data_IF_970866064229
#
_entry.id   IF_970866064229
#
_cell.length_a   1.000
_cell.length_b   1.000
_cell.length_c   1.000
_cell.angle_alpha   90.00
_cell.angle_beta   90.00
_cell.angle_gamma   90.00
#
_symmetry.space_group_name_H-M   'P 1'
#
loop_
_entity.id
_entity.type
_entity.pdbx_description
1 polymer ?
#
# COMPACT_ATOMS: atom_id res chain seq x y z
N UNK A 1 -14.28 -7.90 -7.78
CA UNK A 1 -13.28 -7.07 -7.04
C UNK A 1 -14.26 -5.91 -6.73
N UNK A 2 -14.71 -5.53 -5.72
CA UNK A 2 -15.59 -4.02 -5.15
C UNK A 2 -14.61 -2.71 -5.76
N UNK A 3 -13.31 -2.84 -4.87
CA UNK A 3 -12.27 -1.64 -5.45
C UNK A 3 -12.60 -1.33 -7.07
N UNK A 4 -12.31 -2.43 -7.88
CA UNK A 4 -12.49 -2.18 -9.45
C UNK A 4 -13.28 -1.35 -9.89
N UNK A 5 -14.67 -1.90 -9.25
CA UNK A 5 -16.29 -1.69 -9.89
C UNK A 5 -16.12 0.06 -9.53
N UNK A 6 -15.78 0.68 -8.28
CA UNK A 6 -15.64 1.61 -8.01
C UNK A 6 -15.62 2.74 -8.25
N UNK A 7 -14.20 2.32 -9.10
CA UNK A 7 -13.05 2.98 -9.71
C UNK A 7 -13.12 3.76 -11.00
N UNK A 8 -14.34 2.55 -11.32
CA UNK A 8 -14.16 2.84 -12.97
C UNK A 8 -15.88 3.57 -12.51
N UNK A 9 -16.77 3.09 -11.74
CA UNK A 9 -17.86 4.52 -11.59
C UNK A 9 -17.72 5.59 -11.01
N UNK A 10 -16.61 5.95 -10.35
CA UNK A 10 -15.77 7.18 -10.32
C UNK A 10 -15.25 8.08 -11.72
N UNK A 11 -15.11 7.05 -12.64
CA UNK A 11 -14.43 8.01 -13.29
C UNK A 11 -12.76 8.27 -13.15
N UNK A 12 -12.10 7.37 -12.12
CA UNK A 12 -10.82 7.23 -12.15
C UNK A 12 -9.85 6.70 -13.01
N UNK A 13 -10.17 5.98 -13.61
CA UNK A 13 -9.30 4.95 -14.73
C UNK A 13 -10.35 4.80 -15.69
N UNK A 14 -10.31 4.39 -16.69
CA UNK A 14 -11.41 4.13 -17.94
C UNK A 14 -11.22 2.33 -18.21
N UNK A 15 -9.92 1.67 -17.53
CA UNK A 15 -9.65 0.32 -17.26
C UNK A 15 -9.12 0.19 -15.75
N UNK A 16 -9.09 -0.89 -15.71
CA UNK A 16 -8.79 -1.43 -13.99
C UNK A 16 -8.40 -3.09 -14.26
N UNK A 17 -6.86 -3.25 -14.48
CA UNK A 17 -6.16 -4.22 -14.25
C UNK A 17 -5.46 -4.46 -12.71
N UNK A 18 -5.83 -5.94 -11.97
CA UNK A 18 -5.43 -6.24 -10.48
C UNK A 18 -4.34 -7.10 -11.03
N UNK A 19 -3.00 -7.06 -10.03
CA UNK A 19 -2.40 -8.62 -10.13
C UNK A 19 -1.87 -8.79 -8.63
N UNK A 20 -2.87 -9.82 -8.42
CA UNK A 20 -3.30 -9.60 -6.89
C UNK A 20 -2.18 -10.91 -6.12
N UNK A 21 -0.74 -10.68 -5.39
CA UNK A 21 0.21 -11.42 -4.91
C UNK A 21 0.03 -11.86 -3.97
N UNK A 22 -0.77 -11.43 -3.16
CA UNK A 22 -1.11 -11.68 -1.50
C UNK A 22 -0.83 -12.86 -0.85
N UNK A 23 -0.46 -13.25 0.25
CA UNK A 23 -0.38 -14.32 0.96
C UNK A 23 -1.00 -14.28 2.01
N UNK A 24 -1.43 -15.22 2.93
CA UNK A 24 -2.23 -15.43 4.03
C UNK A 24 -1.60 -15.52 5.26
N UNK A 25 -1.29 -14.70 6.15
CA UNK A 25 -0.42 -15.09 7.65
C UNK A 25 0.74 -14.57 7.24
N UNK A 26 1.12 -14.04 6.50
CA UNK A 26 2.77 -13.92 6.38
C UNK A 26 3.17 -12.67 7.46
N UNK A 27 4.16 -12.49 7.60
CA UNK A 27 4.65 -11.43 8.18
C UNK A 27 5.56 -9.97 7.24
N UNK A 28 5.87 -8.91 7.13
CA UNK A 28 6.76 -8.43 6.27
C UNK A 28 8.40 -8.83 6.10
N UNK A 29 9.13 -9.88 7.09
CA UNK A 29 9.91 -10.68 6.88
C UNK A 29 9.88 -11.72 5.74
N UNK A 30 8.57 -12.42 5.68
CA UNK A 30 8.23 -13.21 4.89
C UNK A 30 8.55 -12.50 3.52
N UNK A 31 8.35 -11.28 3.05
CA UNK A 31 8.23 -11.19 1.78
C UNK A 31 9.80 -10.70 1.42
N UNK A 32 10.94 -11.02 2.42
CA UNK A 32 12.05 -10.92 1.73
C UNK A 32 13.28 -11.91 1.23
N UNK A 33 14.30 -12.14 1.32
CA UNK A 33 14.99 -13.35 0.51
C UNK A 33 14.82 -14.18 2.09
N UNK A 34 15.14 -15.46 1.50
CA UNK A 34 14.72 -16.58 2.36
C UNK A 34 13.04 -17.01 3.22
N UNK A 35 12.59 -15.05 2.68
CA UNK A 35 10.96 -15.54 3.04
C UNK A 35 10.01 -16.94 2.47
N UNK A 36 8.94 -17.09 3.10
CA UNK A 36 8.04 -18.13 2.40
C UNK A 36 6.78 -17.27 1.56
N UNK A 37 6.91 -15.93 0.98
CA UNK A 37 5.94 -15.63 -0.13
C UNK A 37 7.07 -14.81 -1.15
N UNK A 38 8.55 -14.96 -0.44
CA UNK A 38 9.35 -14.54 -1.80
C UNK A 38 9.48 -14.67 -3.10
N UNK A 39 9.24 -16.58 -2.92
CA UNK A 39 9.63 -17.39 -4.38
C UNK A 39 8.49 -16.53 -5.36
N UNK A 40 7.06 -16.61 -4.55
CA UNK A 40 6.22 -16.00 -5.05
C UNK A 40 6.04 -14.69 -5.65
N UNK A 41 6.42 -13.33 -5.13
CA UNK A 41 7.37 -12.24 -5.65
C UNK A 41 8.11 -12.11 -6.33
N UNK A 42 9.28 -12.92 -6.32
CA UNK A 42 10.27 -13.35 -7.59
C UNK A 42 9.40 -13.65 -8.93
N UNK A 43 8.30 -14.36 -8.98
CA UNK A 43 7.82 -15.19 -10.17
C UNK A 43 6.73 -13.72 -10.43
N UNK A 44 6.18 -12.66 -9.71
CA UNK A 44 5.43 -11.80 -9.78
C UNK A 44 6.01 -10.51 -10.79
N UNK A 45 7.38 -10.52 -10.40
CA UNK A 45 8.34 -9.51 -10.40
C UNK A 45 9.04 -9.53 -11.94
N UNK A 46 8.94 -11.19 -12.02
CA UNK A 46 9.19 -11.44 -13.56
C UNK A 46 8.36 -11.39 -14.25
N UNK A 47 7.64 -11.57 -13.94
CA UNK A 47 6.09 -11.70 -15.09
C UNK A 47 6.19 -10.04 -15.36
N UNK A 48 6.29 -8.98 -14.68
CA UNK A 48 6.05 -7.83 -14.64
C UNK A 48 7.21 -7.32 -15.63
N UNK A 49 8.13 -7.59 -15.12
CA UNK A 49 9.39 -6.97 -16.17
C UNK A 49 9.67 -7.61 -17.72
N UNK A 50 9.79 -9.03 -17.38
CA UNK A 50 9.64 -9.97 -19.15
C UNK A 50 8.27 -8.78 -20.02
N UNK A 51 7.02 -8.84 -19.29
CA UNK A 51 5.94 -8.45 -20.25
C UNK A 51 6.42 -6.66 -20.27
N UNK A 52 6.94 -5.82 -19.60
CA UNK A 52 7.30 -5.11 -19.40
C UNK A 52 5.79 -3.93 -19.14
N UNK A 53 4.62 -4.72 -17.88
CA UNK A 53 4.21 -4.01 -17.39
C UNK A 53 4.01 -3.04 -15.93
N UNK A 54 3.24 -1.56 -16.87
CA UNK A 54 3.26 -1.06 -16.04
C UNK A 54 2.10 -1.37 -14.65
N UNK A 55 2.08 -0.27 -13.82
CA UNK A 55 1.70 -0.50 -12.66
C UNK A 55 0.99 1.34 -12.11
N UNK A 56 0.13 1.94 -11.87
CA UNK A 56 0.12 3.16 -10.98
C UNK A 56 0.24 3.13 -9.79
N UNK A 57 -0.30 2.23 -9.45
CA UNK A 57 -0.47 1.74 -7.67
C UNK A 57 0.62 0.50 -7.48
N UNK A 58 0.45 0.25 -6.24
CA UNK A 58 0.84 -0.67 -5.46
C UNK A 58 0.56 -0.36 -4.23
N UNK A 59 -0.64 -1.77 -4.16
CA UNK A 59 -1.11 -1.60 -2.67
C UNK A 59 -0.12 -2.57 -1.58
N UNK A 60 -0.15 -2.30 -0.54
CA UNK A 60 0.57 -2.96 0.77
C UNK A 60 -1.10 -2.97 1.47
N UNK A 61 -1.36 -4.36 2.12
CA UNK A 61 -1.95 -3.82 3.04
C UNK A 61 -1.43 -5.80 4.00
N UNK A 62 -0.76 -5.27 4.93
CA UNK A 62 -0.33 -6.53 5.59
C UNK A 62 -0.02 -6.22 7.50
N UNK A 63 -0.63 -6.53 8.49
CA UNK A 63 0.59 -6.21 9.48
C UNK A 63 -0.09 -7.01 11.05
N UNK A 64 -0.83 -7.89 10.29
CA UNK A 64 -1.82 -8.74 11.67
C UNK A 64 -1.00 -9.87 12.05
N UNK A 65 -0.25 -10.36 11.02
CA UNK A 65 1.06 -11.02 11.52
C UNK A 65 1.74 -10.74 11.99
N UNK A 66 2.71 -8.98 11.97
CA UNK A 66 3.41 -8.51 12.59
C UNK A 66 3.12 -8.24 13.95
N UNK A 67 2.17 -8.01 14.73
CA UNK A 67 1.66 -7.32 16.40
C UNK A 67 3.11 -7.84 16.66
N UNK A 68 3.40 -7.15 17.84
CA UNK A 68 4.35 -6.99 18.71
C UNK A 68 5.77 -7.13 17.95
N UNK A 69 5.99 -6.72 16.38
CA UNK A 69 7.04 -6.23 16.15
C UNK A 69 7.64 -5.06 16.05
N UNK A 70 8.95 -4.49 16.68
CA UNK A 70 9.28 -3.45 17.19
C UNK A 70 9.17 -2.42 16.01
N UNK A 71 8.61 -1.00 15.44
CA UNK A 71 8.55 -0.18 14.62
C UNK A 71 9.67 -0.09 13.62
N UNK A 72 10.60 -0.04 14.65
CA UNK A 72 12.02 0.18 13.40
C UNK A 72 12.29 -1.31 12.74
N UNK A 73 11.92 -2.04 13.28
CA UNK A 73 12.38 -3.73 12.93
C UNK A 73 11.04 -3.64 11.43
N UNK A 74 9.99 -3.58 11.70
CA UNK A 74 8.99 -3.21 10.51
C UNK A 74 9.55 -2.54 9.72
N UNK A 75 9.32 -0.80 10.18
CA UNK A 75 10.14 -0.02 8.78
C UNK A 75 11.24 -0.36 8.25
N UNK A 76 12.19 -1.07 8.83
CA UNK A 76 13.60 -1.64 7.92
C UNK A 76 13.18 -2.75 7.36
N UNK A 77 12.47 -3.41 7.66
CA UNK A 77 11.83 -4.98 7.01
C UNK A 77 11.21 -4.57 5.81
N UNK A 78 10.03 -3.25 5.85
CA UNK A 78 9.22 -3.00 4.46
C UNK A 78 9.69 -1.97 3.74
N UNK A 79 11.24 -1.17 4.36
CA UNK A 79 11.84 -0.45 2.90
C UNK A 79 12.66 -1.62 2.26
N UNK A 80 13.13 -2.14 2.81
CA UNK A 80 14.24 -3.59 2.49
C UNK A 80 13.40 -4.09 1.24
N UNK A 81 11.58 -4.33 1.39
CA UNK A 81 10.81 -5.33 0.87
C UNK A 81 10.54 -4.23 -0.32
N UNK A 82 10.06 -3.12 -0.06
CA UNK A 82 9.53 -1.91 -1.13
C UNK A 82 10.45 -1.46 -1.95
N UNK A 83 11.82 -1.24 -1.56
CA UNK A 83 13.58 -1.51 -2.46
C UNK A 83 13.56 -2.34 -3.69
N UNK A 84 12.97 -3.94 -3.21
CA UNK A 84 13.69 -5.22 -3.98
C UNK A 84 12.24 -5.12 -4.67
N UNK A 85 11.11 -5.00 -4.52
CA UNK A 85 9.77 -4.72 -5.31
C UNK A 85 10.31 -3.27 -6.42
N UNK A 86 10.76 -2.57 -5.90
CA UNK A 86 11.54 -1.56 -7.34
C UNK A 86 12.13 -2.02 -8.45
N UNK A 87 13.30 -2.79 -7.38
CA UNK A 87 14.35 -3.00 -8.39
C UNK A 87 13.92 -4.49 -9.05
N UNK A 88 13.49 -5.53 -8.68
CA UNK A 88 13.14 -6.71 -9.27
C UNK A 88 11.95 -6.23 -10.60
N UNK A 89 10.77 -5.42 -10.21
CA UNK A 89 9.93 -5.02 -11.19
C UNK A 89 9.67 -3.92 -11.99
N UNK A 90 11.20 -3.38 -11.83
CA UNK A 90 11.06 -1.57 -12.63
C UNK A 90 9.96 -0.73 -11.86
N UNK A 91 9.74 -1.14 -10.89
CA UNK A 91 8.06 -0.03 -10.59
C UNK A 91 8.65 1.09 -10.35
N UNK A 92 9.86 2.13 -10.48
CA UNK A 92 10.09 3.21 -10.00
C UNK A 92 9.32 4.23 -9.70
N UNK A 93 7.98 4.17 -10.98
CA UNK A 93 6.86 5.08 -11.47
C UNK A 93 5.71 4.93 -10.53
N UNK A 94 5.70 3.66 -9.90
CA UNK A 94 4.47 2.98 -9.54
C UNK A 94 4.31 3.61 -8.00
N UNK A 95 3.51 4.34 -7.36
CA UNK A 95 3.04 4.97 -5.97
C UNK A 95 2.66 3.74 -5.20
N UNK A 96 3.02 3.70 -4.00
CA UNK A 96 2.48 3.07 -2.66
C UNK A 96 1.70 3.30 -2.06
N UNK A 97 0.76 2.90 -2.13
CA UNK A 97 -0.65 3.08 -1.29
C UNK A 97 -0.83 2.21 0.36
N UNK A 98 -0.18 2.07 1.36
CA UNK A 98 -0.20 1.62 2.51
C UNK A 98 -1.00 1.49 3.31
N UNK A 99 -2.12 0.43 4.01
CA UNK A 99 -2.32 0.14 4.49
C UNK A 99 -2.57 0.18 5.83
N UNK A 100 -2.80 0.68 7.27
CA UNK A 100 -2.63 0.73 8.28
C UNK A 100 -3.29 -1.24 9.09
N UNK A 101 -3.30 -1.82 9.10
CA UNK A 101 -3.49 -3.02 9.44
C UNK A 101 -2.67 -3.78 10.83
N UNK A 102 -2.91 -3.71 11.77
CA UNK A 102 -2.67 -4.26 13.04
C UNK A 102 -3.56 -4.69 14.07
N UNK A 103 -4.81 -4.69 13.73
CA UNK A 103 -6.15 -5.09 14.15
C UNK A 103 -6.47 -6.53 14.11
N UNK A 104 -6.24 -7.55 15.03
CA UNK A 104 -6.17 -9.42 15.01
C UNK A 104 -6.36 -9.61 16.27
N UNK A 105 -7.51 -10.58 16.02
CA UNK A 105 -8.31 -11.63 17.65
C UNK A 105 -8.41 -10.69 18.46
N UNK A 106 -8.89 -9.68 18.04
CA UNK A 106 -9.06 -8.41 19.21
C UNK A 106 -8.28 -8.23 19.60
N UNK A 107 -6.95 -8.21 19.57
CA UNK A 107 -5.52 -7.23 19.75
C UNK A 107 -5.84 -6.19 18.65
N UNK A 108 -5.17 -4.68 19.09
CA UNK A 108 -4.58 -4.05 18.29
C UNK A 108 -3.25 -3.76 18.52
N UNK A 109 -2.22 -3.64 17.71
CA UNK A 109 -0.67 -2.88 18.10
C UNK A 109 -0.63 -1.34 17.44
N UNK A 110 -1.14 -0.42 17.90
CA UNK A 110 -0.72 0.60 18.00
C UNK A 110 0.66 1.26 17.65
N UNK A 111 1.73 1.08 18.00
CA UNK A 111 3.13 0.86 17.69
C UNK A 111 3.29 0.30 16.27
N UNK A 112 3.03 -0.71 15.75
CA UNK A 112 3.01 -1.26 14.57
C UNK A 112 2.06 -0.42 13.45
N UNK A 113 0.66 0.16 13.99
CA UNK A 113 -0.39 1.17 13.18
C UNK A 113 0.78 2.70 13.20
N UNK A 114 1.46 2.93 13.83
CA UNK A 114 2.15 4.07 14.13
C UNK A 114 3.41 3.70 13.19
N UNK A 115 4.12 2.62 13.03
CA UNK A 115 5.13 2.36 12.55
C UNK A 115 4.78 2.17 10.93
N UNK A 116 3.64 1.70 10.12
CA UNK A 116 2.53 2.26 9.13
C UNK A 116 2.44 3.26 8.39
N UNK A 117 1.95 3.99 9.51
CA UNK A 117 1.85 5.93 9.33
C UNK A 117 3.12 6.36 8.79
N UNK A 118 3.99 6.23 9.93
CA UNK A 118 5.20 7.02 9.38
C UNK A 118 5.99 6.72 8.11
N UNK A 119 6.07 5.15 7.75
CA UNK A 119 6.56 5.46 6.43
C UNK A 119 5.59 5.88 5.26
N UNK A 120 4.65 6.19 5.51
CA UNK A 120 3.90 6.75 4.39
C UNK A 120 3.65 8.02 4.79
N UNK A 121 3.97 8.89 5.88
CA UNK A 121 4.31 10.34 5.70
C UNK A 121 6.24 10.58 5.41
N UNK A 122 6.81 10.34 5.67
CA UNK A 122 7.99 10.54 5.71
C UNK A 122 9.02 10.40 4.37
N UNK A 123 8.25 9.90 3.29
CA UNK A 123 8.67 9.66 1.91
C UNK A 123 8.56 11.21 1.17
N UNK A 124 9.94 11.22 1.51
CA UNK A 124 10.69 12.43 0.98
C UNK A 124 10.23 12.93 -0.59
N UNK A 125 10.06 11.36 -1.39
CA UNK A 125 10.25 11.46 -3.11
C UNK A 125 8.54 10.98 -3.30
N UNK A 126 7.52 11.24 -2.55
CA UNK A 126 5.88 11.48 -2.93
C UNK A 126 5.63 10.11 -3.49
N UNK A 127 6.29 9.16 -3.05
CA UNK A 127 6.02 7.48 -3.69
C UNK A 127 5.03 6.75 -2.34
N UNK A 128 5.62 7.34 -1.36
CA UNK A 128 4.84 6.61 -0.11
C UNK A 128 3.29 6.91 0.19
N UNK A 129 2.18 6.73 -0.12
CA UNK A 129 0.74 7.45 0.48
C UNK A 129 0.35 6.56 1.87
N UNK A 130 -0.68 7.54 2.61
CA UNK A 130 -1.31 7.10 3.83
C UNK A 130 -2.54 6.25 3.03
N UNK A 131 -2.81 4.84 2.95
CA UNK A 131 -3.76 4.09 3.01
C UNK A 131 -4.63 4.10 4.22
N UNK A 132 -5.69 2.82 3.59
CA UNK A 132 -6.88 2.55 4.49
C UNK A 132 -6.38 2.77 6.33
N UNK A 133 -7.13 2.61 6.77
CA UNK A 133 -6.98 2.38 8.41
C UNK A 133 -8.15 0.92 8.47
N UNK A 134 -7.47 -0.26 8.42
CA UNK A 134 -8.46 -1.22 8.81
C UNK A 134 -8.48 -1.32 10.18
N UNK A 135 -8.24 -1.04 11.10
CA UNK A 135 -8.42 -0.73 12.59
C UNK A 135 -9.59 0.03 13.14
N UNK A 136 -10.01 1.12 11.98
CA UNK A 136 -11.07 1.56 12.25
C UNK A 136 -12.67 0.62 11.90
N UNK A 137 -11.70 -0.18 11.24
CA UNK A 137 -13.13 -1.43 11.05
C UNK A 137 -13.42 -2.14 12.26
N UNK A 138 -15.00 -2.18 13.11
CA UNK A 138 -15.36 -2.51 13.90
C UNK A 138 -15.29 -4.35 13.64
N UNK A 139 -16.17 -4.90 14.41
CA UNK A 139 -15.69 -6.79 14.51
C UNK A 139 -16.95 -6.92 13.95
N UNK A 140 -17.99 -6.48 13.33
CA UNK A 140 -19.10 -6.03 12.17
C UNK A 140 -18.65 -6.59 10.93
N UNK A 141 -17.59 -5.61 11.07
CA UNK A 141 -17.13 -6.14 9.59
C UNK A 141 -16.09 -7.48 9.54
N UNK A 142 -15.99 -8.33 10.14
CA UNK A 142 -15.08 -9.24 10.65
C UNK A 142 -16.04 -10.39 10.69
N UNK A 143 -15.39 -11.59 10.32
CA UNK A 143 -16.30 -13.06 10.97
C UNK A 143 -15.55 -13.87 11.53
N UNK A 144 -14.21 -13.63 11.99
CA UNK A 144 -13.62 -13.78 13.63
C UNK A 144 -12.58 -13.27 14.30
N UNK A 145 -13.07 -11.70 13.94
CA UNK A 145 -12.67 -10.38 14.84
C UNK A 145 -10.98 -10.42 14.37
N UNK A 146 -10.83 -10.92 13.18
CA UNK A 146 -9.21 -10.17 12.45
C UNK A 146 -9.11 -10.54 10.95
N UNK A 147 -10.65 -11.17 9.80
CA UNK A 147 -10.47 -11.13 8.84
C UNK A 147 -11.76 -10.64 8.33
N UNK A 148 -12.05 -9.77 7.63
CA UNK A 148 -13.22 -9.19 6.91
C UNK A 148 -14.27 -10.09 6.32
N UNK A 149 -15.25 -9.91 6.46
CA UNK A 149 -16.45 -10.26 5.82
C UNK A 149 -16.69 -9.55 4.91
N UNK A 150 -17.89 -10.20 4.30
CA UNK A 150 -18.38 -9.31 2.66
C UNK A 150 -18.65 -8.02 2.96
N UNK A 151 -18.85 -7.57 4.06
CA UNK A 151 -19.51 -6.08 4.42
C UNK A 151 -18.15 -5.16 4.60
N UNK A 152 -17.31 -6.33 5.53
CA UNK A 152 -15.92 -5.48 5.75
C UNK A 152 -15.21 -5.61 4.36
N UNK A 153 -15.29 -6.14 3.29
CA UNK A 153 -14.58 -5.85 1.62
C UNK A 153 -14.93 -5.11 0.97
N UNK A 154 -16.48 -4.54 1.04
CA UNK A 154 -17.05 -3.85 0.36
C UNK A 154 -16.69 -2.33 1.40
N UNK A 155 -16.86 -2.33 2.66
CA UNK A 155 -16.41 -0.84 2.99
C UNK A 155 -14.68 -0.41 2.62
N UNK A 156 -13.95 -1.70 2.96
CA UNK A 156 -12.51 -1.47 3.01
C UNK A 156 -12.31 -1.33 1.36
N UNK A 157 -13.46 -1.40 0.10
CA UNK A 157 -12.98 -1.13 -1.45
C UNK A 157 -12.88 0.68 -1.25
N UNK A 158 -14.02 0.98 -0.43
CA UNK A 158 -14.83 2.48 -0.34
C UNK A 158 -13.44 2.80 0.30
N UNK A 159 -12.61 2.81 1.36
CA UNK A 159 -11.91 3.43 1.68
C UNK A 159 -9.88 3.51 0.89
N UNK A 160 -10.33 2.58 -0.13
CA UNK A 160 -8.85 2.15 -1.09
C UNK A 160 -9.18 3.34 -1.36
N UNK A 161 -10.84 3.59 -2.34
CA UNK A 161 -10.91 4.38 -3.44
C UNK A 161 -10.86 5.82 -2.56
N UNK A 162 -10.75 6.30 -1.38
CA UNK A 162 -10.74 7.26 -1.07
C UNK A 162 -8.87 8.10 -0.73
N UNK A 163 -8.36 6.92 -0.50
CA UNK A 163 -6.74 6.83 -0.08
C UNK A 163 -6.22 6.89 -1.33
N UNK A 164 -6.47 6.58 -2.95
CA UNK A 164 -6.28 6.61 -3.87
C UNK A 164 -6.83 8.23 -4.25
N UNK A 165 -7.78 8.67 -4.22
CA UNK A 165 -8.34 10.22 -4.53
C UNK A 165 -7.39 11.39 -3.27
N UNK A 166 -6.90 10.86 -2.28
CA UNK A 166 -5.94 11.26 -1.34
C UNK A 166 -5.19 11.63 -2.14
N UNK A 167 -3.68 10.15 -1.98
CA UNK A 167 -2.88 10.56 -2.90
C UNK A 167 -2.23 11.17 -4.62
N UNK A 168 -3.81 11.14 -4.99
CA UNK A 168 -3.91 11.59 -6.64
C UNK A 168 -3.90 13.40 -5.98
N UNK A 169 -4.53 13.40 -4.76
CA UNK A 169 -4.48 15.16 -4.53
C UNK A 169 -2.82 15.80 -4.29
N UNK A 170 -2.93 15.06 -3.49
CA UNK A 170 -1.39 15.52 -2.76
C UNK A 170 -0.20 15.36 -3.49
N UNK A 171 -0.10 14.60 -5.04
CA UNK A 171 0.89 14.78 -5.65
C UNK A 171 0.56 16.20 -6.72
N UNK A 172 -0.57 16.09 -6.91
CA UNK A 172 -1.09 17.31 -7.60
C UNK A 172 -0.62 18.68 -6.87
N UNK A 173 -0.75 19.01 -5.37
CA UNK A 173 -0.17 19.83 -5.03
C UNK A 173 1.06 19.87 -4.93
N UNK A 174 1.67 19.00 -4.69
CA UNK A 174 3.36 18.76 -5.25
C UNK A 174 4.36 18.64 -6.22
N UNK A 175 3.16 19.06 -7.55
CA UNK A 175 3.98 19.42 -8.46
C UNK A 175 3.28 20.51 -8.81
N UNK A 176 2.73 21.46 -8.29
CA UNK A 176 2.11 22.62 -8.63
C UNK A 176 3.23 23.14 -7.34
N UNK A 177 3.59 22.69 -6.36
CA UNK A 177 4.31 24.06 -5.82
C UNK A 177 5.94 23.95 -6.05
N UNK A 178 6.16 22.29 -7.14
CA UNK A 178 7.43 22.12 -7.53
C UNK A 178 7.58 23.31 -8.63
N UNK A 179 6.82 23.46 -9.38
CA UNK A 179 6.57 24.17 -10.55
C UNK A 179 6.81 25.97 -10.59
N UNK A 180 5.94 26.31 -9.05
CA UNK A 180 5.83 27.35 -8.85
C UNK A 180 7.01 28.13 -8.12
N UNK A 181 7.85 27.38 -7.27
CA UNK A 181 9.45 26.92 -7.19
C UNK A 181 10.70 27.03 -7.87
N UNK A 182 10.37 26.46 -9.13
CA UNK A 182 10.80 26.65 -10.44
C UNK A 182 10.93 28.32 -11.25
N UNK A 183 9.55 28.36 -11.45
CA UNK A 183 9.31 29.72 -11.83
C UNK A 183 9.43 30.78 -10.72
N UNK A 184 9.93 30.92 -9.78
CA UNK A 184 10.11 31.92 -8.95
C UNK A 184 11.57 31.91 -8.96
N UNK A 185 12.45 31.15 -9.54
CA UNK A 185 13.87 30.80 -9.54
C UNK A 185 14.38 31.47 -10.98
N UNK A 186 13.42 31.49 -11.41
CA UNK A 186 13.62 32.13 -13.03
C UNK A 186 13.36 33.74 -12.91
N UNK A 187 14.16 34.16 -12.85
CA UNK A 187 14.27 35.99 -13.05
C UNK A 187 14.17 36.05 -14.85
N UNK A 188 12.91 36.68 -15.22
CA UNK A 188 12.78 37.15 -16.90
C UNK A 188 13.66 38.76 -17.15
#
# INVERSE_FOLDING_TARGET
MPLGRIILNNKLADEVTFMPIGVGATTVNDWLPNGRAYPKLQKAMSVIKSKQIKFDYIFWHQGSSDIGTPSSIYQKRFNSFASQVIKLGDLRSSKWIIARHSKCFGQVDEKLWKAQTDIARMDDHIRFFIGPDTNSLGDEYRFDTCHLNQQGQEKMATLWLESLKNAKKNENAFRKETMLNIFSKINF
#
